data_IF_680050436367
#
_entry.id   IF_680050436367
#
_cell.length_a   1.000
_cell.length_b   1.000
_cell.length_c   1.000
_cell.angle_alpha   90.00
_cell.angle_beta   90.00
_cell.angle_gamma   90.00
#
_symmetry.space_group_name_H-M   'P 1'
#
loop_
_entity.id
_entity.type
_entity.pdbx_description
1 polymer ?
#
# COMPACT_ATOMS: atom_id res chain seq x y z
N UNK A 1 -11.24 -21.76 -9.34
CA UNK A 1 -10.46 -20.48 -9.07
C UNK A 1 -10.64 -19.83 -7.66
N UNK A 2 -9.92 -20.31 -7.09
CA UNK A 2 -9.96 -19.77 -5.45
C UNK A 2 -8.18 -20.04 -4.72
N UNK A 3 -7.43 -20.11 -5.62
CA UNK A 3 -5.97 -20.56 -5.26
C UNK A 3 -5.12 -19.54 -5.14
N UNK A 4 -5.59 -17.91 -5.65
CA UNK A 4 -4.49 -17.14 -5.83
C UNK A 4 -4.83 -16.00 -5.34
N UNK A 5 -5.82 -15.73 -4.02
CA UNK A 5 -5.67 -14.63 -3.24
C UNK A 5 -4.46 -14.40 -2.27
N UNK A 6 -3.66 -13.78 -1.78
CA UNK A 6 -2.41 -14.08 -1.23
C UNK A 6 -3.46 -13.76 0.26
N UNK A 7 -2.71 -14.27 1.20
CA UNK A 7 -2.89 -14.45 2.78
C UNK A 7 -2.70 -13.04 3.64
N UNK A 8 -2.28 -12.11 2.88
CA UNK A 8 -1.63 -10.86 3.13
C UNK A 8 -3.30 -10.04 2.65
N UNK A 9 -3.80 -10.37 1.42
CA UNK A 9 -5.16 -9.74 1.05
C UNK A 9 -6.05 -9.93 1.91
N UNK A 10 -6.22 -11.04 2.31
CA UNK A 10 -7.08 -11.84 3.07
C UNK A 10 -7.29 -10.79 4.65
N UNK A 11 -6.56 -11.01 5.44
CA UNK A 11 -5.85 -10.26 6.28
C UNK A 11 -6.48 -8.55 6.14
N UNK A 12 -6.18 -7.89 5.54
CA UNK A 12 -7.05 -6.71 5.15
C UNK A 12 -7.72 -6.16 4.92
N UNK A 13 -8.44 -7.53 4.07
CA UNK A 13 -9.92 -7.58 3.98
C UNK A 13 -10.63 -7.48 5.26
N UNK A 14 -10.14 -8.27 6.46
CA UNK A 14 -10.49 -8.77 7.37
C UNK A 14 -10.27 -7.59 8.56
N UNK A 15 -9.26 -6.99 8.35
CA UNK A 15 -8.80 -5.56 9.45
C UNK A 15 -10.31 -4.21 9.19
N UNK A 16 -10.42 -4.50 7.86
CA UNK A 16 -11.29 -2.97 7.39
C UNK A 16 -12.64 -3.63 7.80
N UNK A 17 -13.10 -4.85 7.72
CA UNK A 17 -14.24 -5.39 7.98
C UNK A 17 -14.99 -5.58 9.57
N UNK A 18 -13.61 -5.81 10.47
CA UNK A 18 -13.56 -5.41 12.00
C UNK A 18 -13.66 -4.42 12.26
N UNK A 19 -13.32 -2.92 11.73
CA UNK A 19 -13.33 -1.94 11.88
C UNK A 19 -14.25 -0.97 11.39
N UNK A 20 -15.13 -1.60 10.80
CA UNK A 20 -16.35 -1.21 9.90
C UNK A 20 -16.50 0.08 8.97
N UNK A 21 -14.97 -0.10 8.17
CA UNK A 21 -14.30 0.67 7.34
C UNK A 21 -14.15 0.10 5.96
N UNK A 22 -14.95 -1.26 5.65
CA UNK A 22 -15.25 -2.00 4.12
C UNK A 22 -16.76 -1.57 3.94
N UNK A 23 -17.25 -0.96 4.59
CA UNK A 23 -18.46 -0.48 3.79
C UNK A 23 -18.12 0.71 2.70
N UNK A 24 -16.48 1.54 3.23
CA UNK A 24 -16.65 2.30 1.86
C UNK A 24 -16.51 1.79 0.84
N UNK A 25 -15.87 0.80 0.45
CA UNK A 25 -14.99 -0.11 -0.39
C UNK A 25 -16.21 -1.73 -1.15
N UNK A 26 -17.38 -1.69 -0.44
CA UNK A 26 -18.42 -2.48 -1.03
C UNK A 26 -19.39 -2.16 -0.55
N UNK A 27 -20.49 -2.86 -1.85
CA UNK A 27 -21.99 -2.54 -1.98
C UNK A 27 -22.32 -2.79 -0.42
N UNK A 28 -23.17 -2.23 0.08
CA UNK A 28 -23.98 -2.30 1.50
C UNK A 28 -24.64 -3.65 1.71
N UNK A 29 -25.24 -4.18 0.14
CA UNK A 29 -26.34 -5.28 -0.15
C UNK A 29 -25.26 -6.73 -0.28
N UNK A 30 -24.00 -6.41 -0.39
CA UNK A 30 -23.35 -7.96 -0.77
C UNK A 30 -22.51 -8.08 0.36
N UNK A 31 -22.66 -7.35 1.52
CA UNK A 31 -21.70 -6.95 2.94
C UNK A 31 -21.85 -8.68 3.74
N UNK A 32 -22.90 -9.25 3.99
CA UNK A 32 -23.27 -10.32 4.47
C UNK A 32 -22.45 -11.35 4.09
N UNK A 33 -22.80 -12.40 2.80
CA UNK A 33 -22.29 -13.24 1.92
C UNK A 33 -20.24 -12.85 2.03
N UNK A 34 -19.90 -12.14 1.79
CA UNK A 34 -18.59 -11.78 1.86
C UNK A 34 -17.71 -11.49 3.25
N UNK A 35 -18.53 -11.40 4.20
CA UNK A 35 -17.84 -11.91 5.69
C UNK A 35 -18.00 -12.86 5.46
N UNK A 36 -18.67 -13.85 5.39
CA UNK A 36 -18.71 -15.10 6.18
C UNK A 36 -17.55 -15.88 5.20
N UNK A 37 -17.39 -15.25 3.69
CA UNK A 37 -16.38 -15.94 2.81
C UNK A 37 -14.97 -16.05 3.58
N UNK A 38 -14.93 -14.27 3.57
CA UNK A 38 -14.08 -13.71 4.15
C UNK A 38 -13.36 -14.46 5.25
N UNK A 39 -14.30 -14.85 6.59
CA UNK A 39 -14.31 -16.19 8.00
C UNK A 39 -13.52 -17.25 7.80
N UNK A 40 -14.34 -17.65 6.74
CA UNK A 40 -13.75 -19.16 6.06
C UNK A 40 -12.41 -19.13 5.86
N UNK A 41 -12.07 -18.15 4.89
CA UNK A 41 -10.36 -18.08 4.28
C UNK A 41 -9.43 -17.94 5.62
N UNK A 42 -10.09 -16.90 6.63
CA UNK A 42 -8.85 -16.77 7.78
C UNK A 42 -8.93 -18.23 8.92
N UNK A 43 -10.13 -18.70 8.99
CA UNK A 43 -10.00 -19.91 9.82
C UNK A 43 -8.85 -20.82 9.05
N UNK A 44 -9.10 -21.03 7.82
CA UNK A 44 -8.78 -21.96 6.79
C UNK A 44 -7.03 -21.62 7.08
N UNK A 45 -6.01 -20.44 7.14
CA UNK A 45 -4.93 -20.30 6.51
C UNK A 45 -4.28 -19.83 8.29
N UNK A 46 -4.90 -20.11 9.12
CA UNK A 46 -4.22 -19.83 10.19
C UNK A 46 -2.79 -19.58 10.80
N UNK A 47 -2.33 -18.06 10.07
CA UNK A 47 -1.64 -17.11 10.03
C UNK A 47 -0.96 -16.19 11.45
N UNK A 48 -0.50 -17.31 12.32
CA UNK A 48 0.62 -16.50 13.51
C UNK A 48 1.55 -16.29 12.66
N UNK A 49 1.73 -15.03 12.10
CA UNK A 49 3.52 -14.66 11.90
C UNK A 49 3.48 -13.32 10.83
N UNK A 50 4.06 -12.28 11.90
CA UNK A 50 4.25 -11.16 10.46
C UNK A 50 5.83 -11.77 9.76
N UNK A 51 5.40 -12.20 8.37
CA UNK A 51 6.48 -12.53 7.61
C UNK A 51 7.27 -10.87 7.44
N UNK A 52 8.48 -10.50 8.16
CA UNK A 52 9.07 -9.49 7.98
C UNK A 52 9.78 -9.52 6.47
N UNK A 53 8.96 -8.96 5.82
CA UNK A 53 9.39 -8.47 3.85
C UNK A 53 10.34 -6.95 4.26
N UNK A 54 11.40 -7.35 3.94
CA UNK A 54 12.10 -6.24 4.05
C UNK A 54 11.85 -5.32 2.99
N UNK A 55 11.58 -3.64 3.66
CA UNK A 55 10.73 -2.84 2.80
C UNK A 55 11.87 -2.68 1.89
N UNK A 56 11.54 -2.50 0.50
CA UNK A 56 12.46 -2.66 -1.00
C UNK A 56 12.25 -1.60 -1.26
N UNK A 57 11.18 -0.90 -1.05
CA UNK A 57 11.07 0.40 -2.11
C UNK A 57 10.10 1.45 -1.26
N UNK A 58 10.02 2.75 -1.37
CA UNK A 58 9.42 4.20 -0.87
C UNK A 58 9.37 5.06 -2.08
N UNK A 59 7.74 5.79 -1.34
CA UNK A 59 6.90 6.36 -2.67
C UNK A 59 7.36 7.17 -2.09
N UNK A 60 7.78 8.47 -2.54
CA UNK A 60 8.33 10.19 -2.06
C UNK A 60 7.31 11.20 -2.83
N UNK A 61 6.45 11.90 -2.39
CA UNK A 61 6.24 13.33 -3.24
C UNK A 61 7.83 13.60 -3.97
N UNK A 62 7.56 14.66 -4.81
CA UNK A 62 8.77 15.36 -5.73
C UNK A 62 9.25 16.64 -4.45
N UNK A 63 10.70 16.53 -4.23
CA UNK A 63 11.06 17.16 -3.65
C UNK A 63 12.17 18.18 -4.10
N UNK A 64 12.35 19.18 -3.95
CA UNK A 64 13.31 20.14 -4.65
C UNK A 64 14.59 19.68 -4.98
N UNK A 65 14.70 19.17 -4.07
CA UNK A 65 16.17 18.34 -4.56
C UNK A 65 15.83 16.25 -4.55
N UNK A 66 15.24 16.10 -5.98
CA UNK A 66 14.77 14.55 -5.77
C UNK A 66 16.25 13.69 -5.41
N UNK A 67 15.57 12.54 -5.50
CA UNK A 67 17.08 11.21 -4.98
C UNK A 67 16.90 10.86 -6.44
N UNK A 68 18.50 10.52 -6.88
CA UNK A 68 19.04 10.25 -8.17
C UNK A 68 19.53 8.82 -8.00
N UNK A 69 19.08 7.91 -9.47
CA UNK A 69 19.58 6.58 -9.23
C UNK A 69 21.19 6.51 -8.75
N UNK A 70 22.00 5.79 -8.03
CA UNK A 70 23.34 5.77 -7.84
C UNK A 70 23.54 5.98 -6.30
N UNK A 71 22.86 7.32 -5.98
CA UNK A 71 22.75 7.89 -5.00
C UNK A 71 22.88 7.13 -3.53
N UNK A 72 23.89 7.33 -2.49
CA UNK A 72 23.19 6.50 -1.30
C UNK A 72 22.41 7.35 -0.79
N UNK A 73 20.77 6.26 -0.19
CA UNK A 73 20.36 6.16 0.79
C UNK A 73 20.61 5.89 1.86
N UNK A 74 20.56 6.72 3.04
CA UNK A 74 20.62 6.48 4.62
C UNK A 74 19.07 6.03 5.26
N UNK A 75 19.30 4.88 5.02
CA UNK A 75 17.45 4.26 6.10
C UNK A 75 18.00 4.61 7.78
N UNK A 76 17.22 5.12 8.35
CA UNK A 76 16.63 5.55 9.60
C UNK A 76 15.74 5.18 10.45
N UNK A 77 15.40 4.75 11.44
CA UNK A 77 14.39 4.62 12.34
C UNK A 77 13.71 6.07 13.15
N UNK A 78 12.75 6.36 13.26
CA UNK A 78 11.87 7.04 14.19
C UNK A 78 12.58 8.78 14.25
N UNK A 79 12.66 8.82 12.74
CA UNK A 79 12.87 9.88 12.01
C UNK A 79 11.98 11.01 12.81
N UNK A 80 13.17 12.40 13.18
CA UNK A 80 12.49 13.60 13.95
C UNK A 80 12.50 13.30 15.61
N UNK A 81 12.40 11.83 15.98
CA UNK A 81 12.63 11.67 17.21
C UNK A 81 13.88 11.71 17.66
N UNK A 82 14.46 11.82 19.22
CA UNK A 82 15.42 11.81 20.30
C UNK A 82 16.21 10.23 19.69
N UNK A 83 14.84 9.30 19.51
CA UNK A 83 15.49 7.93 19.25
C UNK A 83 16.07 7.42 17.91
N UNK A 84 16.42 8.37 17.56
CA UNK A 84 16.57 8.45 15.78
C UNK A 84 17.75 7.56 15.92
N UNK A 85 17.97 6.45 14.59
CA UNK A 85 18.67 5.20 14.68
C UNK A 85 19.07 5.33 12.94
N UNK A 86 20.28 5.02 12.85
CA UNK A 86 20.94 5.01 11.44
C UNK A 86 20.77 3.19 11.68
N UNK A 87 20.12 2.74 10.56
CA UNK A 87 19.65 1.67 9.98
C UNK A 87 21.10 0.75 8.92
N UNK A 88 21.08 1.45 8.31
CA UNK A 88 22.05 1.39 7.11
C UNK A 88 21.80 2.56 6.17
N UNK A 89 23.16 1.99 4.66
CA UNK A 89 23.00 2.39 3.74
C UNK A 89 22.85 1.46 2.46
N UNK A 90 22.25 2.13 1.90
CA UNK A 90 22.13 1.37 0.53
C UNK A 90 21.99 2.21 -0.72
N UNK A 91 22.60 2.17 -2.13
CA UNK A 91 22.43 2.91 -2.81
C UNK A 91 21.05 2.60 -3.92
N UNK A 92 20.56 4.05 -4.46
CA UNK A 92 19.31 4.05 -5.17
C UNK A 92 19.34 3.14 -6.04
N UNK A 93 18.51 2.48 -6.29
CA UNK A 93 18.39 1.58 -7.93
C UNK A 93 17.84 2.33 -8.86
N UNK A 94 16.69 2.59 -8.53
CA UNK A 94 15.96 3.27 -10.02
C UNK A 94 14.95 4.47 -8.77
N UNK A 95 14.75 5.18 -9.48
CA UNK A 95 13.67 6.75 -9.61
C UNK A 95 12.63 6.73 -10.95
N UNK A 96 11.58 6.28 -10.61
CA UNK A 96 10.45 6.42 -11.19
C UNK A 96 9.39 7.20 -11.57
N UNK A 97 8.93 8.03 -11.89
CA UNK A 97 7.88 8.80 -11.50
C UNK A 97 6.29 7.84 -11.50
N UNK A 98 5.92 8.54 -10.54
CA UNK A 98 4.34 7.69 -10.08
C UNK A 98 3.48 8.60 -10.50
N UNK A 99 2.23 8.07 -10.50
CA UNK A 99 1.02 8.91 -10.44
C UNK A 99 0.01 7.83 -9.99
N UNK A 100 -0.36 8.50 -8.60
CA UNK A 100 -1.91 7.82 -7.54
C UNK A 100 -2.79 8.27 -7.60
N UNK A 101 -3.90 7.76 -8.29
CA UNK A 101 -5.01 8.20 -8.48
C UNK A 101 -6.38 7.47 -7.59
N UNK A 102 -6.93 7.70 -7.32
CA UNK A 102 -8.33 7.33 -7.17
C UNK A 102 -9.13 7.00 -8.43
N UNK A 103 -9.44 5.48 -8.72
CA UNK A 103 -10.64 5.25 -9.68
C UNK A 103 -11.81 4.81 -9.24
N UNK A 104 -12.73 4.68 -10.49
CA UNK A 104 -13.85 4.14 -10.23
C UNK A 104 -14.06 3.13 -11.14
N UNK A 105 -14.24 1.77 -11.22
CA UNK A 105 -14.22 0.79 -12.00
C UNK A 105 -15.64 -0.39 -11.30
N UNK A 106 -16.77 0.41 -12.38
CA UNK A 106 -18.04 -0.16 -11.32
C UNK A 106 -18.38 0.31 -10.00
N UNK A 107 -19.00 -0.79 -9.51
CA UNK A 107 -19.42 -0.24 -7.54
C UNK A 107 -17.74 0.31 -6.61
N UNK A 108 -16.98 -0.19 -7.58
CA UNK A 108 -15.77 -0.34 -6.65
C UNK A 108 -14.97 0.62 -6.94
N UNK A 109 -14.06 1.40 -5.40
CA UNK A 109 -13.35 2.97 -5.55
C UNK A 109 -12.46 2.24 -4.95
N UNK A 110 -11.20 2.56 -5.91
CA UNK A 110 -10.06 2.19 -5.50
C UNK A 110 -8.73 2.88 -5.66
N UNK A 111 -7.56 2.62 -5.47
CA UNK A 111 -6.44 3.52 -5.94
C UNK A 111 -5.82 2.93 -7.18
N UNK A 112 -5.52 3.52 -8.54
CA UNK A 112 -4.51 3.04 -9.27
C UNK A 112 -3.11 3.62 -8.98
N UNK A 113 -2.68 3.16 -9.72
CA UNK A 113 -0.72 3.59 -9.76
C UNK A 113 -0.67 3.44 -11.22
N UNK A 114 -0.03 4.33 -12.19
CA UNK A 114 0.48 4.79 -13.46
C UNK A 114 1.82 4.33 -13.23
N UNK A 115 2.29 3.37 -14.12
CA UNK A 115 4.57 3.38 -14.08
C UNK A 115 4.22 3.01 -15.00
N UNK A 116 5.23 3.50 -15.79
CA UNK A 116 5.66 2.86 -16.97
C UNK A 116 4.89 2.79 -18.28
N UNK A 117 3.68 3.65 -18.12
CA UNK A 117 2.59 4.29 -19.12
C UNK A 117 1.43 3.24 -19.16
N UNK A 118 1.45 2.80 -18.19
CA UNK A 118 0.27 1.67 -17.84
C UNK A 118 -0.07 1.89 -16.23
N UNK A 119 -1.89 2.06 -16.34
CA UNK A 119 -2.37 2.07 -15.19
C UNK A 119 -2.59 0.39 -14.52
N UNK A 120 -2.15 0.30 -13.23
CA UNK A 120 -2.57 -0.79 -12.66
C UNK A 120 -3.20 -0.75 -11.05
N UNK A 121 -4.24 -1.43 -10.83
CA UNK A 121 -4.54 -1.50 -9.43
C UNK A 121 -3.55 -1.78 -8.83
N UNK A 122 -3.78 -0.82 -7.10
CA UNK A 122 -2.76 -0.83 -6.20
C UNK A 122 -2.80 -2.06 -5.81
N UNK A 123 -1.95 -2.93 -5.40
CA UNK A 123 -2.14 -3.92 -5.07
C UNK A 123 -1.24 -4.37 -3.57
N UNK A 124 -1.38 -5.44 -2.54
CA UNK A 124 -1.14 -5.72 -1.17
C UNK A 124 0.72 -5.53 -1.61
N UNK A 125 0.58 -6.54 -2.24
CA UNK A 125 2.18 -6.79 -2.55
C UNK A 125 3.22 -5.52 -3.24
N UNK A 126 2.40 -4.49 -3.08
CA UNK A 126 3.03 -3.17 -3.57
C UNK A 126 3.19 -2.46 -2.44
N UNK A 127 2.00 -2.18 -1.73
CA UNK A 127 1.88 -1.80 -0.64
C UNK A 127 2.89 -2.10 0.52
N UNK A 128 3.13 -3.29 0.66
CA UNK A 128 3.76 -4.49 1.29
C UNK A 128 5.51 -3.94 1.17
N UNK A 129 5.84 -3.89 0.25
CA UNK A 129 7.15 -3.80 -0.61
C UNK A 129 7.81 -2.47 0.10
N UNK A 130 6.69 -1.34 0.18
CA UNK A 130 6.81 0.36 0.84
C UNK A 130 6.39 0.38 2.53
N UNK A 131 6.25 -1.24 3.12
CA UNK A 131 5.98 -1.32 4.26
C UNK A 131 4.88 -1.02 5.19
N UNK A 132 3.49 -1.07 4.32
CA UNK A 132 2.58 -1.10 4.73
C UNK A 132 1.93 -2.32 4.83
N UNK A 133 1.06 -3.01 5.88
CA UNK A 133 0.68 -3.84 5.94
C UNK A 133 -0.40 -4.82 4.70
N UNK A 134 -1.36 -3.72 4.41
CA UNK A 134 -1.74 -3.75 3.20
C UNK A 134 -2.13 -2.78 2.29
N UNK A 135 -2.87 -2.83 0.91
CA UNK A 135 -2.91 -1.63 0.13
C UNK A 135 -4.21 -0.68 0.43
N UNK A 136 -4.82 -0.95 1.65
CA UNK A 136 -6.01 -0.67 2.31
C UNK A 136 -5.10 0.98 3.51
N UNK A 137 -4.08 0.37 4.36
CA UNK A 137 -4.02 0.96 4.77
C UNK A 137 -2.77 2.09 4.01
N UNK A 138 -2.33 1.39 3.28
CA UNK A 138 -1.53 2.49 2.26
C UNK A 138 -2.02 3.46 1.71
N UNK A 139 -3.62 3.46 1.48
CA UNK A 139 -4.67 4.16 0.42
C UNK A 139 -5.14 5.50 1.60
N UNK A 140 -5.42 4.94 3.03
CA UNK A 140 -6.02 5.48 4.22
C UNK A 140 -4.96 6.43 4.54
N UNK A 141 -3.79 5.88 4.41
CA UNK A 141 -2.60 6.94 5.10
C UNK A 141 -2.24 8.07 3.39
N UNK A 142 -2.59 7.73 2.23
CA UNK A 142 -2.37 8.74 1.31
C UNK A 142 -3.45 9.80 1.24
N UNK A 143 -4.24 9.56 1.74
CA UNK A 143 -5.52 10.02 1.78
C UNK A 143 -5.66 10.95 3.09
N UNK A 144 -4.81 10.79 4.01
CA UNK A 144 -4.88 11.44 5.25
C UNK A 144 -4.09 12.42 5.44
N UNK A 145 -2.80 11.89 5.15
CA UNK A 145 -1.51 12.60 5.14
C UNK A 145 -1.39 13.45 3.81
N UNK A 146 -1.56 12.76 2.21
CA UNK A 146 -1.25 14.06 1.08
C UNK A 146 -2.94 14.48 0.08
N UNK A 147 -4.00 14.32 0.98
CA UNK A 147 -5.36 14.73 0.60
C UNK A 147 -5.58 13.87 -0.46
N UNK A 148 -5.50 13.09 -1.00
CA UNK A 148 -5.45 11.53 -2.17
C UNK A 148 -6.73 12.03 -2.22
N UNK A 149 -7.37 12.66 -3.43
CA UNK A 149 -8.99 12.37 -3.75
C UNK A 149 -9.06 12.37 -5.04
N UNK A 150 -9.98 11.88 -5.84
CA UNK A 150 -10.32 12.09 -6.97
C UNK A 150 -10.31 13.34 -8.12
N UNK A 151 -10.01 14.60 -7.14
CA UNK A 151 -10.24 15.83 -7.65
C UNK A 151 -8.62 16.42 -7.19
N UNK A 152 -7.60 15.24 -6.46
CA UNK A 152 -6.45 15.49 -6.22
C UNK A 152 -5.96 13.96 -6.18
N UNK A 153 -4.84 14.13 -7.85
CA UNK A 153 -3.92 12.92 -8.17
C UNK A 153 -2.77 13.64 -7.64
N UNK A 154 -2.02 12.62 -6.99
CA UNK A 154 -0.41 12.36 -6.42
C UNK A 154 0.41 12.28 -7.19
N UNK A 155 1.41 12.97 -7.60
CA UNK A 155 2.28 12.42 -8.51
C UNK A 155 3.89 12.42 -8.06
N UNK A 156 3.93 11.14 -6.88
CA UNK A 156 5.14 11.14 -6.11
C UNK A 156 6.62 10.08 -7.09
N UNK A 157 7.32 9.95 -6.19
CA UNK A 157 8.75 8.99 -7.17
C UNK A 157 8.48 8.12 -6.66
N UNK A 158 8.68 6.59 -7.36
CA UNK A 158 9.17 5.31 -6.87
C UNK A 158 10.54 4.96 -6.47
N UNK A 159 10.74 4.85 -5.55
CA UNK A 159 12.33 4.96 -5.04
C UNK A 159 12.37 3.11 -5.00
N UNK A 160 13.63 2.68 -5.46
CA UNK A 160 13.48 1.22 -5.10
C UNK A 160 15.48 1.17 -4.95
N UNK A 161 15.69 0.00 -4.04
CA UNK A 161 17.19 -0.16 -3.50
C UNK A 161 17.33 -1.68 -3.61
#
# INVERSE_FOLDING_TARGET
MLSEIPANVIEGLWNLLREGKLKKYINPKEYAAEYERLDALRKQFNCETLVTVPKLQTIRLCRKRPTKPGETLYLYTGMRTKDCIKLGEIPCKTVEPLEIQEYMTGPLVGVAVHRAGHWRPLTHEFAQADGFNDMWAMQEWFEKTHRLSPKNPLFPELITW
#
